data_IF_127592718588
#
_entry.id   IF_127592718588
#
_cell.length_a   1.000
_cell.length_b   1.000
_cell.length_c   1.000
_cell.angle_alpha   90.00
_cell.angle_beta   90.00
_cell.angle_gamma   90.00
#
_symmetry.space_group_name_H-M   'P 1'
#
loop_
_entity.id
_entity.type
_entity.pdbx_description
1 polymer ?
#
# COMPACT_ATOMS: atom_id res chain seq x y z
N UNK A 1 0.29 -52.52 -1.96
CA UNK A 1 0.93 -51.56 -1.11
C UNK A 1 1.19 -50.38 -2.33
N UNK A 2 0.57 -49.09 -1.92
CA UNK A 2 -0.11 -48.63 -1.11
C UNK A 2 -1.23 -48.13 -1.84
N UNK A 3 -2.22 -47.94 -1.95
CA UNK A 3 -3.90 -46.84 -2.56
C UNK A 3 -3.40 -45.81 -1.41
N UNK A 4 -3.31 -44.68 -1.96
CA UNK A 4 -3.79 -43.74 -1.26
C UNK A 4 -4.98 -43.08 -1.32
N UNK A 5 -6.25 -43.44 -0.91
CA UNK A 5 -7.58 -42.57 -1.19
C UNK A 5 -7.51 -41.17 -0.55
N UNK A 6 -7.51 -40.06 -1.10
CA UNK A 6 -7.89 -39.07 -0.63
C UNK A 6 -9.23 -38.72 -0.27
N UNK A 7 -9.95 -38.64 0.85
CA UNK A 7 -11.14 -38.40 1.19
C UNK A 7 -11.56 -37.14 1.16
N UNK A 8 -12.29 -36.56 0.15
CA UNK A 8 -13.14 -35.16 0.54
C UNK A 8 -13.92 -35.58 1.46
N UNK A 9 -14.27 -34.31 2.25
CA UNK A 9 -15.50 -34.30 3.20
C UNK A 9 -16.61 -33.24 2.53
N UNK A 10 -17.94 -34.03 2.55
CA UNK A 10 -18.76 -33.50 2.03
C UNK A 10 -19.70 -32.59 3.00
N UNK A 11 -20.55 -31.70 2.50
CA UNK A 11 -21.68 -31.89 3.48
C UNK A 11 -21.61 -30.78 4.64
N UNK A 12 -22.14 -29.55 4.60
CA UNK A 12 -22.67 -28.78 5.31
C UNK A 12 -24.33 -28.86 5.23
N UNK A 13 -24.44 -29.27 5.92
CA UNK A 13 -26.31 -29.16 6.41
C UNK A 13 -26.85 -27.30 7.15
N UNK A 14 -27.86 -27.27 5.87
CA UNK A 14 -28.59 -26.05 5.88
C UNK A 14 -29.71 -26.54 6.54
N UNK A 15 -30.17 -26.31 8.44
CA UNK A 15 -30.95 -26.10 9.16
C UNK A 15 -31.80 -24.94 8.91
N UNK A 16 -32.96 -24.33 8.55
CA UNK A 16 -33.60 -23.26 9.14
C UNK A 16 -34.51 -23.77 9.92
N UNK A 17 -35.13 -23.77 11.13
CA UNK A 17 -35.93 -23.66 11.84
C UNK A 17 -36.58 -22.10 12.30
N UNK A 18 -37.62 -21.67 12.22
CA UNK A 18 -38.30 -20.78 12.88
C UNK A 18 -38.78 -21.28 13.70
N UNK A 19 -39.15 -21.13 15.18
CA UNK A 19 -40.17 -20.44 16.19
C UNK A 19 -40.13 -20.49 17.37
N UNK A 20 -40.85 -19.50 18.33
CA UNK A 20 -41.11 -19.55 19.26
C UNK A 20 -40.76 -19.50 20.68
N UNK A 21 -40.28 -18.25 21.37
CA UNK A 21 -40.45 -18.26 22.69
C UNK A 21 -40.32 -17.23 23.51
N UNK A 22 -41.29 -16.62 23.32
CA UNK A 22 -41.74 -15.37 24.27
C UNK A 22 -42.43 -15.45 26.20
N UNK A 23 -40.97 -14.44 26.73
CA UNK A 23 -41.65 -13.79 28.05
C UNK A 23 -40.91 -12.93 28.16
N UNK A 24 -41.94 -12.10 28.77
CA UNK A 24 -42.11 -11.05 29.31
C UNK A 24 -40.55 -10.54 30.10
N UNK A 25 -39.90 -9.54 30.70
CA UNK A 25 -39.46 -9.20 31.45
C UNK A 25 -38.82 -7.54 31.17
N UNK A 26 -40.09 -6.88 32.39
CA UNK A 26 -39.25 -5.60 32.85
C UNK A 26 -38.18 -4.66 32.26
N UNK A 27 -38.23 -3.64 31.17
CA UNK A 27 -37.74 -2.54 31.22
C UNK A 27 -37.23 -1.94 32.41
N UNK A 28 -35.94 -1.67 32.84
CA UNK A 28 -35.45 -1.06 33.89
C UNK A 28 -34.75 0.16 32.59
N UNK A 29 -35.55 1.07 32.60
CA UNK A 29 -34.70 2.18 32.14
C UNK A 29 -33.85 2.79 33.00
N UNK A 30 -32.35 3.01 32.76
CA UNK A 30 -31.26 3.69 33.35
C UNK A 30 -31.09 4.32 31.89
N UNK A 31 -30.37 5.28 32.44
CA UNK A 31 -30.18 6.34 31.42
C UNK A 31 -28.54 6.12 30.67
N UNK A 32 -28.39 6.15 29.55
CA UNK A 32 -27.42 5.60 28.67
C UNK A 32 -26.47 6.90 29.00
N UNK A 33 -25.76 7.27 29.82
CA UNK A 33 -24.59 7.95 29.90
C UNK A 33 -24.28 8.33 28.46
N UNK A 34 -24.35 9.29 27.82
CA UNK A 34 -23.91 9.83 26.46
C UNK A 34 -22.64 10.18 26.79
N UNK A 35 -21.40 9.33 27.09
CA UNK A 35 -19.76 9.32 26.48
C UNK A 35 -19.50 9.62 25.52
N UNK A 36 -20.19 11.06 24.78
CA UNK A 36 -19.91 11.45 23.57
C UNK A 36 -18.22 11.32 23.41
N UNK A 37 -17.68 10.61 23.31
CA UNK A 37 -16.67 10.24 23.03
C UNK A 37 -16.41 11.09 21.42
N UNK A 38 -16.35 11.90 21.79
CA UNK A 38 -16.05 12.97 20.40
C UNK A 38 -14.62 12.65 20.10
N UNK A 39 -14.53 11.67 19.40
CA UNK A 39 -13.20 11.27 18.53
C UNK A 39 -12.93 12.91 17.98
N UNK A 40 -12.68 13.32 18.40
CA UNK A 40 -11.73 15.03 17.68
C UNK A 40 -10.66 14.54 16.78
N UNK A 41 -11.41 14.10 15.78
CA UNK A 41 -10.36 13.95 14.30
C UNK A 41 -9.58 15.15 14.57
N UNK A 42 -8.75 15.26 15.32
CA UNK A 42 -8.08 16.82 15.07
C UNK A 42 -6.94 17.04 13.38
N UNK A 43 -7.88 17.82 13.23
CA UNK A 43 -7.64 19.07 12.55
C UNK A 43 -7.17 18.73 11.02
N UNK A 44 -7.26 17.79 10.42
CA UNK A 44 -6.64 17.67 9.18
C UNK A 44 -6.58 19.14 7.98
N UNK A 45 -5.33 19.66 8.51
CA UNK A 45 -4.85 21.07 8.04
C UNK A 45 -4.87 20.87 6.33
N UNK A 46 -5.29 19.90 5.83
CA UNK A 46 -5.59 19.58 4.47
C UNK A 46 -7.06 19.19 4.07
N UNK A 47 -7.85 19.67 3.48
CA UNK A 47 -8.90 19.95 2.54
C UNK A 47 -9.56 18.35 2.28
N UNK A 48 -10.65 17.79 3.37
CA UNK A 48 -11.25 16.53 2.68
C UNK A 48 -11.95 16.56 1.20
N UNK A 49 -11.74 15.20 0.49
CA UNK A 49 -12.80 15.37 -0.28
C UNK A 49 -14.04 14.53 -0.08
N UNK A 50 -14.66 15.67 -0.77
CA UNK A 50 -15.89 15.47 -0.87
C UNK A 50 -16.72 15.51 -2.47
N UNK A 51 -18.23 15.67 -2.47
CA UNK A 51 -18.85 15.35 -3.80
C UNK A 51 -18.39 16.84 -4.22
N UNK A 52 -17.98 18.04 -3.90
CA UNK A 52 -18.21 19.32 -4.12
C UNK A 52 -16.55 19.25 -4.53
N UNK A 53 -15.33 18.36 -4.43
CA UNK A 53 -14.22 18.78 -4.88
C UNK A 53 -13.95 19.27 -6.37
N UNK A 54 -13.63 19.88 -7.11
CA UNK A 54 -13.17 20.71 -8.08
C UNK A 54 -12.66 19.77 -9.25
N UNK A 55 -13.22 19.43 -10.36
CA UNK A 55 -12.54 18.60 -11.47
C UNK A 55 -11.30 19.40 -11.72
N UNK A 56 -10.16 18.76 -12.50
CA UNK A 56 -9.10 19.13 -13.10
C UNK A 56 -9.07 19.91 -14.33
N UNK A 57 -8.46 20.54 -14.91
CA UNK A 57 -8.59 21.04 -16.50
C UNK A 57 -7.50 20.39 -17.01
N UNK A 58 -8.10 19.36 -17.81
CA UNK A 58 -7.19 18.67 -18.73
C UNK A 58 -6.74 19.41 -19.98
N UNK A 59 -5.79 19.46 -20.43
CA UNK A 59 -5.28 19.33 -21.60
C UNK A 59 -6.12 18.84 -23.18
N UNK A 60 -6.36 20.01 -23.86
CA UNK A 60 -7.07 19.75 -25.11
C UNK A 60 -7.09 18.88 -25.72
N UNK A 61 -5.99 17.51 -25.80
CA UNK A 61 -5.71 16.78 -26.66
C UNK A 61 -6.73 15.74 -25.92
N UNK A 62 -6.93 15.78 -24.17
CA UNK A 62 -7.27 15.09 -23.38
C UNK A 62 -8.71 15.08 -23.44
N UNK A 63 -9.25 16.50 -23.68
CA UNK A 63 -10.40 16.75 -23.47
C UNK A 63 -11.35 16.53 -25.00
N UNK A 64 -10.72 16.57 -26.17
CA UNK A 64 -11.24 16.12 -27.23
C UNK A 64 -11.66 14.36 -27.23
N UNK A 65 -10.71 13.67 -26.82
CA UNK A 65 -10.74 12.62 -26.76
C UNK A 65 -11.53 11.86 -25.81
N UNK A 66 -11.96 12.70 -24.40
CA UNK A 66 -13.04 12.51 -23.81
C UNK A 66 -14.14 12.91 -24.45
N UNK A 67 -14.20 13.84 -25.30
CA UNK A 67 -15.49 14.65 -26.24
C UNK A 67 -15.66 13.10 -27.55
N UNK A 68 -15.16 12.72 -27.74
CA UNK A 68 -14.89 11.66 -28.77
C UNK A 68 -15.13 10.05 -28.57
N UNK A 69 -15.74 9.83 -27.05
CA UNK A 69 -15.36 8.98 -26.47
C UNK A 69 -14.49 7.81 -26.71
N UNK A 70 -13.35 8.36 -26.70
CA UNK A 70 -11.89 7.00 -27.09
C UNK A 70 -10.69 7.68 -26.01
N UNK A 71 -11.24 7.53 -24.78
CA UNK A 71 -10.11 7.58 -23.56
C UNK A 71 -9.08 6.83 -23.84
N UNK A 72 -9.66 5.34 -24.16
CA UNK A 72 -8.63 4.77 -23.88
C UNK A 72 -7.28 4.69 -24.66
N UNK A 73 -6.79 5.47 -25.72
CA UNK A 73 -5.95 5.86 -26.27
C UNK A 73 -5.18 6.31 -25.47
N UNK A 74 -5.64 7.64 -24.68
CA UNK A 74 -5.09 8.62 -23.81
C UNK A 74 -4.78 7.98 -22.38
N UNK A 75 -5.48 6.91 -21.70
CA UNK A 75 -5.59 6.57 -20.60
C UNK A 75 -4.40 6.69 -19.47
N UNK A 76 -3.48 6.77 -20.01
CA UNK A 76 -2.64 6.95 -18.88
C UNK A 76 -2.00 8.56 -19.21
N UNK A 77 -2.21 9.40 -19.91
CA UNK A 77 -2.17 10.36 -19.79
C UNK A 77 -2.96 11.43 -18.92
N UNK A 78 -4.21 11.01 -19.67
CA UNK A 78 -5.35 11.42 -18.45
C UNK A 78 -5.56 10.34 -17.05
N UNK A 79 -5.06 9.78 -16.41
CA UNK A 79 -4.19 9.57 -15.34
C UNK A 79 -3.73 10.63 -14.50
N UNK A 80 -2.48 10.57 -15.62
CA UNK A 80 -1.63 11.27 -15.11
C UNK A 80 -1.44 12.65 -14.82
N UNK A 81 -2.40 13.18 -15.44
CA UNK A 81 -3.46 14.65 -15.30
C UNK A 81 -4.14 15.08 -14.07
N UNK A 82 -4.74 13.66 -14.37
CA UNK A 82 -5.22 13.62 -12.60
C UNK A 82 -4.78 13.46 -11.41
N UNK A 83 -3.71 12.61 -11.47
CA UNK A 83 -2.81 12.53 -10.42
C UNK A 83 -1.98 13.63 -9.85
N UNK A 84 -1.38 14.72 -10.82
CA UNK A 84 -0.88 15.59 -10.65
C UNK A 84 -1.63 16.52 -9.56
N UNK A 85 -3.09 16.92 -10.69
CA UNK A 85 -3.62 17.92 -9.96
C UNK A 85 -3.99 17.46 -8.81
N UNK A 86 -4.77 16.04 -8.01
CA UNK A 86 -5.34 16.00 -7.26
C UNK A 86 -3.98 15.76 -5.80
N UNK A 87 -2.78 15.21 -6.50
CA UNK A 87 -1.34 15.01 -5.56
C UNK A 87 -1.23 16.00 -5.16
N UNK A 88 -1.37 17.12 -6.16
CA UNK A 88 -0.65 18.65 -5.80
C UNK A 88 -1.66 19.60 -4.53
N UNK A 89 -3.22 19.23 -4.77
CA UNK A 89 -4.50 20.29 -4.10
C UNK A 89 -4.50 19.35 -2.86
N UNK A 90 -4.48 17.42 -2.65
CA UNK A 90 -4.58 17.23 -1.87
C UNK A 90 -3.65 15.97 -1.48
N UNK A 91 -2.66 16.32 -0.81
CA UNK A 91 -1.36 15.92 -0.85
C UNK A 91 -1.44 14.31 -0.03
N UNK A 92 -2.31 14.59 1.02
CA UNK A 92 -2.89 13.35 1.97
C UNK A 92 -3.77 12.82 1.71
N UNK A 93 -4.36 12.76 0.58
CA UNK A 93 -5.28 11.52 -0.27
C UNK A 93 -4.80 10.12 0.42
N UNK A 94 -5.57 9.58 0.98
CA UNK A 94 -5.40 7.92 0.92
C UNK A 94 -6.65 7.19 1.59
N UNK A 95 -7.90 7.47 1.85
CA UNK A 95 -9.15 6.83 2.22
C UNK A 95 -9.84 6.36 0.14
N UNK A 96 -10.16 5.27 0.75
CA UNK A 96 -10.75 4.37 -1.07
C UNK A 96 -12.18 5.42 -1.06
N UNK A 97 -12.82 6.03 -0.11
CA UNK A 97 -14.11 6.60 -0.07
C UNK A 97 -13.68 8.08 -0.46
N UNK A 98 -12.38 8.55 -0.87
CA UNK A 98 -12.08 9.95 -0.97
C UNK A 98 -12.21 9.58 -3.25
N UNK A 99 -11.40 8.72 -3.14
CA UNK A 99 -11.15 8.24 -4.69
C UNK A 99 -12.74 7.74 -5.50
N UNK A 100 -13.37 6.99 -4.33
CA UNK A 100 -14.71 7.11 -5.13
C UNK A 100 -15.40 8.29 -5.12
N UNK A 101 -15.44 9.43 -4.52
CA UNK A 101 -16.12 10.36 -4.50
C UNK A 101 -15.73 11.04 -5.82
N UNK A 102 -14.27 11.13 -6.05
CA UNK A 102 -13.67 11.78 -7.12
C UNK A 102 -14.07 10.74 -8.67
N UNK A 103 -14.15 9.55 -8.77
CA UNK A 103 -14.43 8.49 -9.61
C UNK A 103 -15.94 8.90 -9.87
N UNK A 104 -16.56 9.03 -8.93
CA UNK A 104 -18.39 9.20 -9.56
C UNK A 104 -18.22 10.88 -10.19
N UNK A 105 -17.89 12.12 -9.22
CA UNK A 105 -17.88 13.14 -9.94
C UNK A 105 -17.52 12.95 -11.44
N UNK A 106 -16.33 12.08 -11.30
CA UNK A 106 -15.68 12.34 -13.07
C UNK A 106 -16.64 11.50 -13.84
N UNK A 107 -17.03 10.77 -13.70
CA UNK A 107 -17.67 9.87 -14.75
C UNK A 107 -19.13 10.41 -14.36
N UNK A 108 -19.96 11.41 -13.97
CA UNK A 108 -21.28 12.39 -14.56
C UNK A 108 -20.45 13.34 -15.32
N UNK A 109 -19.49 14.15 -15.09
CA UNK A 109 -19.03 14.98 -16.32
C UNK A 109 -18.50 13.95 -17.40
N UNK A 110 -17.84 12.78 -17.76
CA UNK A 110 -17.15 12.45 -18.27
C UNK A 110 -17.83 10.52 -18.63
N UNK A 111 -18.54 10.62 -19.12
CA UNK A 111 -19.46 9.11 -18.85
C UNK A 111 -18.11 8.23 -19.41
N UNK A 112 -17.28 8.70 -20.62
CA UNK A 112 -16.38 8.15 -21.45
C UNK A 112 -15.53 7.16 -20.36
N UNK A 113 -15.16 7.70 -19.36
CA UNK A 113 -14.24 7.05 -18.50
C UNK A 113 -14.69 5.54 -18.02
N UNK A 114 -15.68 5.25 -18.49
CA UNK A 114 -17.11 4.57 -17.75
C UNK A 114 -15.71 3.11 -18.31
N UNK A 115 -16.09 2.08 -17.39
CA UNK A 115 -15.38 0.85 -17.87
C UNK A 115 -16.25 -0.21 -17.38
N UNK A 116 -15.96 -1.54 -17.61
CA UNK A 116 -16.87 -2.92 -17.18
C UNK A 116 -16.45 -3.14 -15.83
N UNK A 117 -17.23 -3.31 -14.96
CA UNK A 117 -17.21 -3.32 -13.64
C UNK A 117 -18.10 -3.34 -12.24
N UNK A 118 -18.16 -3.35 -11.17
CA UNK A 118 -18.72 -3.18 -10.40
C UNK A 118 -19.98 -2.12 -10.13
N UNK A 119 -19.05 -0.60 -10.54
CA UNK A 119 -18.76 0.66 -10.47
C UNK A 119 -18.46 1.23 -11.91
N UNK A 120 -19.00 1.62 -12.68
CA UNK A 120 -18.38 2.36 -13.85
C UNK A 120 -16.93 2.91 -13.82
N UNK A 121 -16.93 3.95 -13.07
CA UNK A 121 -15.44 4.69 -12.49
C UNK A 121 -14.47 3.60 -11.69
N UNK A 122 -14.84 2.65 -10.92
CA UNK A 122 -14.04 1.53 -10.22
C UNK A 122 -12.75 1.45 -11.01
N UNK A 123 -12.66 1.36 -12.22
CA UNK A 123 -11.27 1.64 -12.54
C UNK A 123 -10.76 2.79 -12.60
N UNK A 124 -11.24 3.64 -12.94
CA UNK A 124 -10.52 4.66 -12.95
C UNK A 124 -9.78 5.11 -11.41
N UNK A 125 -10.85 4.91 -10.07
CA UNK A 125 -10.32 5.08 -8.85
C UNK A 125 -8.62 4.18 -8.79
N UNK A 126 -8.68 2.92 -9.30
CA UNK A 126 -7.48 1.98 -9.45
C UNK A 126 -6.27 2.62 -9.78
N UNK A 127 -6.51 3.37 -11.26
CA UNK A 127 -5.51 3.94 -11.54
C UNK A 127 -5.15 5.17 -11.34
N UNK A 128 -6.20 5.60 -10.68
CA UNK A 128 -5.75 6.99 -10.21
C UNK A 128 -5.01 6.51 -8.62
N UNK A 129 -5.44 5.90 -7.64
CA UNK A 129 -4.73 5.07 -6.41
C UNK A 129 -3.40 4.85 -6.99
N UNK A 130 -3.44 3.84 -7.28
CA UNK A 130 -2.30 3.42 -7.90
C UNK A 130 -0.73 4.22 -8.30
N UNK A 131 -1.28 5.17 -9.21
CA UNK A 131 -0.51 6.74 -9.84
C UNK A 131 -0.19 7.77 -8.83
N UNK A 132 -0.94 7.94 -7.92
CA UNK A 132 -0.65 8.51 -6.72
C UNK A 132 0.42 7.93 -5.59
N UNK A 133 0.10 6.22 -5.06
CA UNK A 133 0.91 5.68 -4.42
C UNK A 133 2.22 5.85 -5.26
N UNK A 134 2.45 5.58 -6.32
CA UNK A 134 3.74 5.50 -6.82
C UNK A 134 4.58 6.96 -7.10
N UNK A 135 3.80 7.89 -7.48
CA UNK A 135 4.05 9.48 -7.04
C UNK A 135 4.60 9.50 -5.69
N UNK A 136 4.02 9.23 -4.46
CA UNK A 136 4.64 9.42 -3.30
C UNK A 136 5.80 8.38 -2.96
N UNK A 137 5.68 7.65 -3.03
CA UNK A 137 7.56 6.40 -2.99
C UNK A 137 8.09 6.88 -4.30
N UNK A 138 7.98 7.41 -4.98
CA UNK A 138 9.32 8.66 -6.12
C UNK A 138 9.62 9.52 -5.34
N UNK A 139 8.84 10.25 -4.40
CA UNK A 139 9.23 11.42 -3.77
C UNK A 139 9.95 11.18 -2.34
N UNK A 140 9.55 9.68 -1.90
CA UNK A 140 9.78 9.68 -0.43
C UNK A 140 11.87 8.84 -0.79
N UNK A 141 12.00 8.73 -2.22
CA UNK A 141 13.05 7.54 -3.06
C UNK A 141 14.34 8.74 -2.70
N UNK A 142 13.50 9.75 -3.72
CA UNK A 142 14.31 11.04 -3.85
C UNK A 142 14.74 11.72 -2.61
N UNK A 143 14.42 11.96 -1.85
CA UNK A 143 14.50 12.45 -0.39
C UNK A 143 15.64 11.70 0.42
N UNK A 144 15.36 10.26 0.20
CA UNK A 144 16.36 9.03 0.86
C UNK A 144 17.69 9.11 -0.09
N UNK A 145 17.76 9.69 -1.05
CA UNK A 145 19.24 9.43 -1.62
C UNK A 145 19.42 8.09 -2.65
N UNK A 146 17.78 7.72 -2.76
CA UNK A 146 17.51 6.14 -3.33
C UNK A 146 17.25 6.08 -4.43
N UNK A 147 17.58 7.32 -4.88
CA UNK A 147 17.55 7.64 -6.69
C UNK A 147 18.02 6.47 -7.03
N UNK A 148 18.58 5.59 -8.01
CA UNK A 148 19.40 5.07 -9.27
C UNK A 148 19.88 6.24 -9.67
N UNK A 149 21.41 6.75 -9.15
CA UNK A 149 21.97 7.27 -10.13
C UNK A 149 22.38 6.71 -11.08
N UNK A 150 21.34 6.73 -12.70
CA UNK A 150 22.36 6.41 -14.15
C UNK A 150 23.62 6.66 -13.88
N UNK A 151 24.18 5.33 -14.24
CA UNK A 151 25.77 5.12 -14.55
C UNK A 151 25.78 6.44 -15.10
N UNK A 152 26.32 7.68 -15.54
CA UNK A 152 26.96 8.40 -16.23
C UNK A 152 27.45 7.30 -17.10
N UNK A 153 27.39 7.27 -18.59
CA UNK A 153 28.06 6.58 -19.87
C UNK A 153 29.04 7.48 -19.44
N UNK A 154 30.29 7.00 -19.34
CA UNK A 154 31.46 7.78 -19.58
C UNK A 154 31.65 7.89 -21.01
N UNK A 155 31.93 9.16 -21.36
CA UNK A 155 32.58 9.64 -22.48
C UNK A 155 33.87 8.58 -22.84
N UNK A 156 33.74 8.00 -24.12
CA UNK A 156 35.36 6.99 -24.30
C UNK A 156 35.85 8.20 -24.35
N UNK A 157 36.96 8.04 -24.13
CA UNK A 157 38.43 8.67 -24.39
C UNK A 157 38.95 9.36 -22.96
N UNK A 158 39.29 8.80 -22.53
CA UNK A 158 40.55 8.79 -21.56
C UNK A 158 41.10 7.55 -21.02
N UNK A 159 42.23 7.34 -21.10
CA UNK A 159 42.97 5.93 -20.40
C UNK A 159 42.15 5.76 -18.55
N UNK A 160 41.53 5.14 -18.42
CA UNK A 160 41.38 5.13 -16.59
C UNK A 160 41.33 3.70 -16.40
N UNK A 161 42.91 4.11 -15.65
CA UNK A 161 43.31 3.03 -15.02
C UNK A 161 42.35 2.32 -14.48
N UNK A 162 42.14 0.82 -14.60
CA UNK A 162 41.34 -0.41 -13.70
C UNK A 162 41.24 -0.20 -12.07
N UNK A 163 40.84 1.02 -11.49
CA UNK A 163 40.63 0.51 -10.31
C UNK A 163 39.47 -0.31 -10.22
N UNK A 164 39.71 -1.75 -9.83
CA UNK A 164 38.65 -2.96 -9.75
C UNK A 164 38.71 -2.35 -8.29
N UNK A 165 37.54 -1.60 -8.13
CA UNK A 165 36.85 -1.05 -6.90
C UNK A 165 36.15 -2.76 -6.60
N UNK A 166 36.49 -3.47 -5.70
CA UNK A 166 35.64 -4.56 -4.91
C UNK A 166 35.01 -3.57 -3.78
N UNK A 167 33.72 -3.51 -4.77
CA UNK A 167 32.29 -2.85 -3.82
C UNK A 167 31.91 -4.28 -3.42
N UNK A 168 32.35 -4.84 -2.10
CA UNK A 168 31.23 -5.50 -1.65
C UNK A 168 29.94 -5.56 -2.03
N UNK A 169 29.41 -6.55 -3.13
CA UNK A 169 27.67 -6.57 -3.27
C UNK A 169 27.26 -7.39 -1.95
N UNK A 170 26.77 -6.00 -1.33
CA UNK A 170 26.03 -6.43 -0.32
C UNK A 170 24.60 -6.97 -1.13
N UNK A 171 24.50 -8.19 -0.92
CA UNK A 171 23.08 -8.81 -1.17
C UNK A 171 22.23 -8.00 -0.40
N UNK A 172 21.05 -7.06 -1.04
CA UNK A 172 19.77 -6.84 -0.43
C UNK A 172 18.98 -7.76 -0.39
N UNK A 173 19.20 -9.23 -0.88
CA UNK A 173 18.24 -10.14 -0.36
C UNK A 173 19.04 -11.69 0.36
N UNK A 174 19.71 -10.51 1.32
CA UNK A 174 20.77 -11.67 2.36
C UNK A 174 19.42 -11.63 3.33
N UNK A 175 18.45 -12.65 3.76
CA UNK A 175 17.64 -13.37 4.13
C UNK A 175 18.75 -13.64 5.44
N UNK A 176 19.16 -13.28 6.97
CA UNK A 176 19.63 -14.01 7.60
C UNK A 176 19.28 -15.13 8.00
N UNK A 177 20.25 -16.43 7.94
CA UNK A 177 19.58 -17.96 8.39
C UNK A 177 18.75 -17.87 9.38
N UNK A 178 17.77 -18.85 9.89
CA UNK A 178 17.05 -18.98 11.01
C UNK A 178 17.69 -19.38 12.04
N UNK A 179 19.42 -20.34 12.09
CA UNK A 179 20.10 -20.39 12.91
C UNK A 179 20.76 -18.48 13.17
N UNK A 180 21.68 -18.09 12.44
CA UNK A 180 21.94 -16.65 12.35
C UNK A 180 21.04 -15.87 13.62
N UNK A 181 19.56 -15.81 13.03
CA UNK A 181 18.95 -14.68 14.08
C UNK A 181 18.79 -15.46 15.20
N UNK A 182 18.33 -16.79 15.38
CA UNK A 182 18.23 -17.25 16.86
C UNK A 182 19.43 -16.72 17.56
N UNK A 183 20.82 -17.13 17.30
CA UNK A 183 22.04 -16.43 18.03
C UNK A 183 21.85 -15.29 18.14
N UNK A 184 21.49 -14.38 17.31
CA UNK A 184 21.55 -13.11 17.49
C UNK A 184 20.54 -12.80 19.02
N UNK A 185 19.51 -13.70 18.48
CA UNK A 185 18.25 -12.80 20.03
C UNK A 185 18.96 -14.01 21.14
N UNK A 186 19.55 -14.90 21.22
CA UNK A 186 19.91 -15.49 22.37
C UNK A 186 21.15 -14.73 22.85
N UNK A 187 22.01 -14.07 21.95
CA UNK A 187 22.77 -12.47 22.31
C UNK A 187 22.43 -11.60 23.04
N UNK A 188 20.83 -11.00 22.07
CA UNK A 188 20.41 -9.74 23.38
C UNK A 188 19.30 -10.04 24.50
N UNK A 189 19.19 -11.25 24.23
CA UNK A 189 18.76 -11.32 25.76
C UNK A 189 19.77 -11.88 26.39
N UNK A 190 20.77 -12.82 26.13
CA UNK A 190 21.57 -12.65 27.47
C UNK A 190 22.48 -11.45 28.25
N UNK A 191 22.57 -10.68 27.14
CA UNK A 191 22.81 -9.07 27.70
C UNK A 191 22.02 -8.52 28.43
N UNK A 192 20.75 -8.15 27.94
CA UNK A 192 19.81 -7.34 28.44
C UNK A 192 19.53 -8.27 30.43
N UNK A 193 20.05 -9.36 30.12
CA UNK A 193 19.54 -10.07 31.09
C UNK A 193 20.60 -10.51 32.55
N UNK A 194 22.04 -10.27 31.71
CA UNK A 194 23.38 -10.33 32.51
C UNK A 194 23.63 -11.81 32.54
N UNK A 195 22.87 -12.35 31.54
CA UNK A 195 23.09 -13.99 32.00
C UNK A 195 23.54 -14.63 31.23
N UNK A 196 24.39 -14.36 30.37
CA UNK A 196 25.48 -14.91 29.34
C UNK A 196 27.14 -14.55 29.63
N UNK A 197 27.04 -16.10 29.03
CA UNK A 197 28.42 -16.02 29.66
C UNK A 197 29.85 -15.62 28.36
N UNK A 198 30.73 -14.66 29.27
CA UNK A 198 31.25 -13.95 27.74
C UNK A 198 32.24 -15.21 26.48
N UNK A 199 32.11 -16.26 26.83
CA UNK A 199 32.72 -17.32 26.17
C UNK A 199 31.55 -17.74 25.31
N UNK A 200 30.34 -17.78 25.73
CA UNK A 200 28.99 -17.72 24.57
C UNK A 200 28.89 -17.14 23.62
N UNK A 201 29.44 -15.84 24.48
CA UNK A 201 29.04 -14.49 23.45
C UNK A 201 30.28 -14.68 21.90
N UNK A 202 31.46 -15.02 22.80
CA UNK A 202 32.63 -15.73 21.71
C UNK A 202 31.99 -16.47 20.65
N UNK A 203 31.30 -17.55 20.85
CA UNK A 203 30.97 -18.84 20.24
C UNK A 203 30.27 -18.23 18.94
N UNK A 204 29.31 -17.55 19.59
CA UNK A 204 27.81 -16.95 18.44
C UNK A 204 29.02 -15.90 17.41
N UNK A 205 29.77 -15.16 18.59
CA UNK A 205 30.34 -13.96 17.42
C UNK A 205 30.97 -15.06 16.35
N UNK A 206 31.60 -15.98 16.76
CA UNK A 206 32.47 -16.88 15.86
C UNK A 206 31.58 -17.32 14.68
N UNK A 207 30.65 -17.96 15.38
CA UNK A 207 29.68 -18.97 14.15
C UNK A 207 29.05 -18.13 13.01
N UNK A 208 28.85 -16.70 13.23
CA UNK A 208 28.33 -15.50 12.36
C UNK A 208 28.54 -14.79 11.68
N UNK A 209 30.24 -14.33 12.02
CA UNK A 209 31.34 -14.33 11.19
C UNK A 209 31.94 -14.84 9.84
N UNK A 210 31.41 -16.41 9.54
CA UNK A 210 31.43 -17.28 8.78
C UNK A 210 30.61 -17.14 7.83
N UNK A 211 29.53 -16.30 7.74
CA UNK A 211 28.40 -16.27 6.38
C UNK A 211 28.23 -14.78 5.79
#
# INVERSE_FOLDING_TARGET
INSGVWEQPSEIEIVNEFSLGNSNTEIKVEPPDVLDEVFDNSTSKFPIINADTPLPTFSDMIYDHLQENNVSAVWGTFVDECAKYYFGKYPNIQNSSEYQAIGRKMYETYPAIGYVGKEPWSFFCKSLSQKIRHMKWKLKRKKLGLTTRRPIKAKEGVNSLKFHSYKPKVDRRYTPSKLYKALLRELSIGWYNDTILETRIYDILKATHKG
#
